data_IF_164328064270
#
_entry.id   IF_164328064270
#
_cell.length_a   1.000
_cell.length_b   1.000
_cell.length_c   1.000
_cell.angle_alpha   90.00
_cell.angle_beta   90.00
_cell.angle_gamma   90.00
#
_symmetry.space_group_name_H-M   'P 1'
#
loop_
_entity.id
_entity.type
_entity.pdbx_description
1 polymer ?
#
# COMPACT_ATOMS: atom_id res chain seq x y z
N UNK A 1 18.81 -5.28 14.74
CA UNK A 1 18.35 -6.35 13.20
C UNK A 1 17.21 -6.29 13.51
N UNK A 2 15.99 -6.51 12.32
CA UNK A 2 14.88 -6.61 12.44
C UNK A 2 14.61 -8.06 12.03
N UNK A 3 14.33 -9.22 12.81
CA UNK A 3 13.96 -10.55 12.44
C UNK A 3 12.98 -11.03 11.63
N UNK A 4 12.72 -12.05 10.58
CA UNK A 4 11.63 -12.16 9.63
C UNK A 4 11.09 -13.35 10.74
N UNK A 5 9.66 -13.81 10.97
CA UNK A 5 9.44 -14.26 11.85
C UNK A 5 8.20 -15.07 11.22
N UNK A 6 7.76 -14.76 9.88
CA UNK A 6 6.69 -15.04 8.76
C UNK A 6 7.15 -15.00 7.70
N UNK A 7 6.84 -15.55 6.45
CA UNK A 7 6.97 -15.24 5.62
C UNK A 7 5.64 -16.15 4.53
N UNK A 8 5.08 -15.84 3.49
CA UNK A 8 4.36 -16.01 2.65
C UNK A 8 4.25 -15.32 1.50
N UNK A 9 3.91 -16.21 0.29
CA UNK A 9 3.83 -15.71 -1.00
C UNK A 9 1.85 -15.76 -0.79
N UNK A 10 1.50 -14.61 -1.16
CA UNK A 10 0.25 -14.51 -1.81
C UNK A 10 -0.50 -14.20 -2.83
N UNK A 11 0.51 -14.00 -3.78
CA UNK A 11 0.68 -14.28 -5.52
C UNK A 11 1.73 -14.47 -5.88
N UNK A 12 1.40 -14.63 -7.26
CA UNK A 12 2.80 -14.51 -8.01
C UNK A 12 4.30 -13.44 -7.63
N UNK A 13 3.58 -12.54 -7.54
CA UNK A 13 5.10 -11.12 -7.06
C UNK A 13 4.48 -10.67 -6.09
N UNK A 14 3.41 -10.85 -5.51
CA UNK A 14 3.22 -10.27 -3.92
C UNK A 14 3.35 -11.32 -2.67
N UNK A 15 4.55 -10.94 -1.48
CA UNK A 15 4.75 -10.99 -0.12
C UNK A 15 4.49 -10.61 0.69
N UNK A 16 3.27 -11.12 2.05
CA UNK A 16 3.53 -10.87 3.27
C UNK A 16 5.00 -11.27 3.92
N UNK A 17 5.09 -10.74 5.35
CA UNK A 17 5.89 -10.77 5.87
C UNK A 17 5.96 -10.08 7.06
N UNK A 18 6.17 -11.01 8.19
CA UNK A 18 5.99 -10.34 9.57
C UNK A 18 7.60 -9.98 10.31
N UNK A 19 7.61 -9.05 10.75
CA UNK A 19 9.52 -8.87 11.25
C UNK A 19 9.17 -8.19 12.41
N UNK A 20 10.00 -9.04 13.49
CA UNK A 20 10.08 -7.95 15.23
C UNK A 20 10.69 -6.90 14.93
N UNK A 21 9.82 -5.78 15.63
CA UNK A 21 9.93 -3.94 15.02
C UNK A 21 9.11 -3.91 16.43
N UNK A 22 9.46 -4.12 18.11
CA UNK A 22 8.35 -4.53 19.44
C UNK A 22 8.25 -2.82 19.03
N UNK A 23 9.10 -1.64 19.10
CA UNK A 23 9.27 -0.55 19.33
C UNK A 23 7.84 0.14 18.56
N UNK A 24 8.04 -0.29 16.83
CA UNK A 24 7.60 0.01 15.86
C UNK A 24 5.81 -0.60 16.27
N UNK A 25 5.73 -1.92 16.60
CA UNK A 25 4.47 -2.55 16.96
C UNK A 25 3.22 -1.34 17.90
N UNK A 26 4.46 -1.42 18.80
CA UNK A 26 3.61 -0.61 19.97
C UNK A 26 2.91 0.42 19.57
N UNK A 27 4.08 1.74 19.14
CA UNK A 27 3.29 2.92 18.87
C UNK A 27 3.03 3.17 17.20
N UNK A 28 2.77 2.22 16.39
CA UNK A 28 2.27 2.36 15.05
C UNK A 28 0.50 2.67 15.04
N UNK A 29 0.07 3.64 14.31
CA UNK A 29 -0.88 3.86 13.66
C UNK A 29 -1.49 3.26 12.40
N UNK A 30 -3.04 3.24 12.24
CA UNK A 30 -3.28 3.07 10.87
C UNK A 30 -2.66 3.97 9.69
N UNK A 31 -2.35 3.74 8.67
CA UNK A 31 -2.04 4.78 7.84
C UNK A 31 -0.57 4.83 7.38
N UNK A 32 -0.05 4.49 8.66
CA UNK A 32 1.98 4.65 9.00
C UNK A 32 2.22 3.53 8.01
N UNK A 33 3.58 4.02 7.53
CA UNK A 33 4.56 3.20 6.92
C UNK A 33 5.85 3.19 7.86
N UNK A 34 6.85 2.41 7.10
CA UNK A 34 8.20 2.41 7.67
C UNK A 34 8.91 2.37 6.23
N UNK A 35 10.51 2.58 6.13
CA UNK A 35 11.18 2.89 5.27
C UNK A 35 12.26 1.38 6.10
N UNK A 36 11.77 0.29 4.51
CA UNK A 36 12.94 -0.71 5.38
C UNK A 36 14.22 -0.83 4.21
N UNK A 37 15.56 -1.30 4.71
CA UNK A 37 17.00 -1.25 4.62
C UNK A 37 17.23 -2.57 4.36
N UNK A 38 17.46 -3.18 3.44
CA UNK A 38 18.42 -4.21 3.30
C UNK A 38 19.54 -4.33 3.32
N UNK A 39 20.62 -3.47 3.52
CA UNK A 39 22.09 -3.13 3.57
C UNK A 39 22.18 -1.75 3.91
N UNK A 40 22.98 -1.89 4.92
CA UNK A 40 23.47 -0.60 5.70
C UNK A 40 24.58 0.31 4.52
N UNK A 41 25.02 -0.07 4.11
CA UNK A 41 26.33 0.30 3.54
C UNK A 41 25.60 1.20 1.80
N UNK A 42 24.92 0.24 1.17
CA UNK A 42 24.57 0.26 -0.08
C UNK A 42 22.95 0.39 -0.36
N UNK A 43 22.03 -0.79 0.50
CA UNK A 43 21.02 -0.21 0.34
C UNK A 43 19.90 0.53 0.18
N UNK A 44 19.26 0.80 -0.85
CA UNK A 44 18.25 1.46 -0.91
C UNK A 44 16.72 1.37 0.01
N UNK A 45 16.50 2.46 0.56
CA UNK A 45 15.06 2.59 1.33
C UNK A 45 14.07 2.69 0.50
N UNK A 46 13.01 1.17 1.05
CA UNK A 46 11.89 1.38 0.51
C UNK A 46 10.61 1.24 1.88
N UNK A 47 9.62 2.35 0.84
CA UNK A 47 8.52 2.52 1.57
C UNK A 47 7.79 1.50 1.52
N UNK A 48 7.22 1.12 2.89
CA UNK A 48 6.38 0.05 3.13
C UNK A 48 5.44 0.20 4.32
N UNK A 49 3.57 0.29 3.47
CA UNK A 49 2.57 0.64 4.44
C UNK A 49 2.67 -0.98 5.77
N UNK A 50 2.45 -0.57 6.91
CA UNK A 50 2.38 -1.66 8.17
C UNK A 50 0.82 -1.39 7.69
N UNK A 51 0.76 -3.49 7.40
CA UNK A 51 -0.27 -3.65 6.98
C UNK A 51 -0.99 -4.19 8.32
N UNK A 52 -0.11 -5.03 9.23
CA UNK A 52 -0.65 -5.15 10.28
C UNK A 52 0.10 -5.22 11.42
N UNK A 53 -0.15 -5.01 12.66
CA UNK A 53 0.79 -5.69 13.53
C UNK A 53 0.36 -6.18 15.29
N UNK A 54 1.30 -6.68 16.14
CA UNK A 54 0.49 -7.46 16.94
C UNK A 54 1.56 -6.32 17.91
N UNK A 55 1.28 -5.55 19.18
CA UNK A 55 2.13 -4.77 20.18
C UNK A 55 2.57 -5.69 21.65
N UNK A 56 1.60 -6.56 21.93
CA UNK A 56 2.05 -7.31 22.70
C UNK A 56 3.25 -9.02 22.45
N UNK A 57 3.32 -8.88 20.75
CA UNK A 57 3.95 -10.13 20.35
C UNK A 57 5.16 -9.47 19.69
N UNK A 58 4.96 -8.03 19.65
CA UNK A 58 6.11 -7.26 19.04
C UNK A 58 6.25 -7.40 17.73
N UNK A 59 5.49 -7.81 16.91
CA UNK A 59 5.69 -7.85 15.45
C UNK A 59 4.72 -6.69 14.83
N UNK A 60 5.36 -6.22 13.44
CA UNK A 60 4.56 -5.95 12.30
C UNK A 60 4.75 -6.35 10.98
N UNK A 61 2.98 -6.21 10.24
CA UNK A 61 3.35 -7.03 8.65
C UNK A 61 3.55 -5.93 7.35
N UNK A 62 4.51 -6.23 7.01
CA UNK A 62 4.26 -5.77 5.82
C UNK A 62 4.35 -6.61 4.44
N UNK A 63 3.75 -6.01 3.50
CA UNK A 63 2.98 -6.42 2.34
C UNK A 63 3.76 -5.37 1.11
N UNK A 64 4.45 -6.30 0.25
CA UNK A 64 5.18 -6.28 -0.55
C UNK A 64 5.14 -6.51 -2.39
N UNK A 65 5.20 -6.13 -3.07
CA UNK A 65 5.73 -6.49 -4.42
C UNK A 65 6.31 -6.49 -5.09
N UNK A 66 7.19 -7.36 -6.15
CA UNK A 66 8.86 -7.18 -6.34
C UNK A 66 8.80 -7.08 -7.63
N UNK A 67 8.34 -5.22 -7.50
CA UNK A 67 8.30 -4.23 -8.65
C UNK A 67 9.66 -3.72 -9.08
N UNK A 68 10.36 -3.53 -8.57
CA UNK A 68 11.76 -3.57 -8.38
C UNK A 68 13.34 -4.32 -7.35
N UNK A 69 13.98 -3.49 -8.04
CA UNK A 69 15.24 -4.92 -7.36
C UNK A 69 15.40 -4.57 -5.77
N UNK A 70 15.42 -4.12 -5.09
CA UNK A 70 15.09 -3.92 -3.43
C UNK A 70 13.82 -4.79 -3.58
N UNK A 71 12.73 -4.70 -3.77
CA UNK A 71 11.34 -5.56 -3.33
C UNK A 71 12.09 -6.98 -3.86
N UNK A 72 12.58 -7.06 -5.17
CA UNK A 72 12.79 -8.55 -5.49
C UNK A 72 13.88 -9.25 -4.37
N UNK A 73 14.90 -8.69 -4.29
CA UNK A 73 16.03 -9.06 -2.81
C UNK A 73 15.34 -8.97 -1.69
N UNK A 74 14.44 -8.22 -1.35
CA UNK A 74 13.74 -8.87 0.09
C UNK A 74 12.74 -10.05 -0.31
N UNK A 75 12.31 -10.37 -1.59
CA UNK A 75 11.61 -11.50 -1.87
C UNK A 75 12.24 -12.72 -1.46
N UNK A 76 13.92 -12.90 -1.29
CA UNK A 76 14.75 -13.93 -1.56
C UNK A 76 14.95 -14.09 0.17
N UNK A 77 14.63 -13.21 1.26
CA UNK A 77 15.23 -13.66 2.88
C UNK A 77 13.70 -14.12 2.92
N UNK A 78 14.59 -15.28 4.06
CA UNK A 78 13.89 -16.49 4.48
C UNK A 78 13.39 -16.30 5.87
N UNK A 79 12.36 -17.04 6.63
CA UNK A 79 12.06 -17.01 8.04
C UNK A 79 13.56 -17.44 8.75
N UNK A 80 13.43 -16.39 9.37
CA UNK A 80 15.06 -16.46 10.74
C UNK A 80 16.48 -15.54 10.61
N UNK A 81 16.09 -14.87 9.04
CA UNK A 81 17.10 -14.02 8.05
C UNK A 81 16.26 -12.43 8.93
N UNK A 82 17.69 -11.65 8.72
CA UNK A 82 17.14 -10.13 9.33
C UNK A 82 17.41 -9.07 8.38
N UNK A 83 16.32 -8.03 8.58
CA UNK A 83 16.72 -7.03 7.76
C UNK A 83 17.61 -6.08 8.68
N UNK A 84 18.34 -5.19 7.47
CA UNK A 84 19.31 -4.70 8.49
C UNK A 84 18.67 -3.25 9.02
N UNK A 85 17.72 -2.54 8.26
CA UNK A 85 16.81 -1.42 9.11
C UNK A 85 15.79 -1.15 8.82
N UNK A 86 14.80 -0.89 9.88
CA UNK A 86 13.32 -0.31 9.69
C UNK A 86 13.20 1.18 10.51
N UNK A 87 12.93 1.64 9.83
CA UNK A 87 12.58 2.98 10.15
C UNK A 87 11.40 3.52 10.21
N UNK A 88 10.65 4.00 11.39
CA UNK A 88 9.23 3.70 11.61
C UNK A 88 8.75 4.30 12.94
N UNK A 89 7.34 4.00 13.24
CA UNK A 89 6.92 4.45 12.05
C UNK A 89 6.60 5.77 11.86
N UNK A 90 6.67 6.20 10.35
CA UNK A 90 6.46 6.97 9.88
C UNK A 90 5.19 7.72 8.72
N UNK A 91 5.15 8.89 8.57
CA UNK A 91 3.53 9.39 8.42
C UNK A 91 2.82 10.03 9.39
N UNK A 92 2.05 10.64 8.61
CA UNK A 92 0.35 11.00 9.52
C UNK A 92 -0.12 9.84 9.84
N UNK A 93 -0.85 9.40 10.90
CA UNK A 93 -1.50 8.55 11.34
C UNK A 93 -3.28 8.84 10.18
N UNK A 94 -3.72 8.23 9.54
CA UNK A 94 -5.17 8.29 9.55
C UNK A 94 -6.63 8.64 10.55
N UNK A 95 -7.01 10.13 10.15
CA UNK A 95 -7.65 10.67 10.80
C UNK A 95 -9.17 9.58 10.86
N UNK A 96 -8.89 9.04 12.09
CA UNK A 96 -10.26 7.76 12.31
C UNK A 96 -10.97 8.50 13.20
N UNK A 97 -12.80 8.57 12.69
CA UNK A 97 -13.85 9.26 13.49
C UNK A 97 -14.68 8.47 13.27
N UNK A 98 -15.91 8.97 13.82
CA UNK A 98 -17.44 7.90 13.71
C UNK A 98 -18.03 9.11 12.47
N UNK A 99 -18.05 8.74 11.18
CA UNK A 99 -18.24 10.03 10.37
C UNK A 99 -20.19 8.77 10.04
N UNK A 100 -20.38 7.92 9.92
CA UNK A 100 -21.33 7.16 9.08
C UNK A 100 -21.08 6.30 8.40
N UNK A 101 -20.92 6.10 7.27
CA UNK A 101 -20.83 5.15 5.79
C UNK A 101 -19.58 5.20 5.70
N UNK A 102 -18.28 4.78 5.29
CA UNK A 102 -17.01 4.89 4.93
C UNK A 102 -17.18 3.85 3.77
N UNK A 103 -17.15 4.13 2.74
CA UNK A 103 -16.53 3.54 1.57
C UNK A 103 -14.87 3.19 1.38
N UNK A 104 -14.25 2.34 1.85
CA UNK A 104 -12.89 2.05 1.35
C UNK A 104 -12.62 1.12 0.39
N UNK A 105 -12.15 1.55 -0.86
CA UNK A 105 -11.94 1.25 -1.75
C UNK A 105 -10.16 0.53 -2.24
N UNK A 106 -9.83 -0.55 -2.37
CA UNK A 106 -8.54 -1.17 -2.54
C UNK A 106 -8.14 -1.89 -3.64
N UNK A 107 -7.37 -1.20 -4.74
CA UNK A 107 -6.92 -1.81 -5.79
C UNK A 107 -5.14 -2.28 -5.88
N UNK A 108 -5.25 -3.56 -6.15
CA UNK A 108 -4.09 -4.72 -6.27
C UNK A 108 -3.62 -4.81 -5.10
N UNK A 109 -2.36 -4.86 -4.81
CA UNK A 109 -1.94 -4.34 -3.70
C UNK A 109 -1.84 -3.12 -2.45
N UNK A 110 -2.77 -2.40 -3.08
CA UNK A 110 -3.35 -1.33 -2.49
C UNK A 110 -4.56 -1.83 -1.35
N UNK A 111 -4.89 -3.11 -1.29
CA UNK A 111 -5.99 -3.57 -0.66
C UNK A 111 -4.85 -3.72 0.97
N UNK A 112 -4.13 -3.53 1.15
CA UNK A 112 -2.90 -4.54 2.02
C UNK A 112 -2.70 -2.94 2.95
N UNK A 113 -2.17 -2.00 2.93
CA UNK A 113 -2.39 -0.66 3.88
C UNK A 113 -3.93 -0.57 4.12
N UNK A 114 -4.81 -0.67 3.44
CA UNK A 114 -6.30 -0.19 3.43
C UNK A 114 -6.55 -0.71 4.93
N UNK A 115 -6.15 -2.21 4.94
CA UNK A 115 -6.60 -3.17 5.49
C UNK A 115 -6.89 -2.62 7.12
N UNK A 116 -5.80 -2.31 7.55
CA UNK A 116 -5.41 -1.56 9.31
C UNK A 116 -6.36 -0.33 9.21
N UNK A 117 -6.67 0.36 8.15
CA UNK A 117 -7.34 1.64 8.13
C UNK A 117 -8.84 1.22 8.04
N UNK A 118 -9.04 0.23 7.55
CA UNK A 118 -10.52 -0.37 7.55
C UNK A 118 -10.97 -0.95 8.70
N UNK A 119 -10.15 -1.69 9.34
CA UNK A 119 -10.48 -2.34 10.32
C UNK A 119 -10.58 -0.70 11.71
N UNK A 120 -9.76 0.06 11.60
CA UNK A 120 -9.83 1.20 12.57
C UNK A 120 -11.29 1.95 12.36
N UNK A 121 -11.87 2.43 11.21
CA UNK A 121 -13.37 2.51 10.91
C UNK A 121 -13.93 1.83 11.46
N UNK A 122 -14.08 0.63 11.37
CA UNK A 122 -14.91 -0.32 11.68
C UNK A 122 -15.36 -0.51 13.17
N UNK A 123 -13.85 -0.14 13.94
CA UNK A 123 -13.68 -0.30 15.36
C UNK A 123 -14.89 0.82 16.10
N UNK A 124 -14.11 2.26 15.45
CA UNK A 124 -14.74 3.33 15.27
C UNK A 124 -16.70 3.55 15.47
N UNK A 125 -17.06 2.01 14.90
CA UNK A 125 -18.38 2.56 15.24
C UNK A 125 -19.40 2.88 13.30
N UNK A 126 -17.94 2.92 12.50
CA UNK A 126 -18.98 3.13 11.22
C UNK A 126 -19.74 1.95 10.12
N UNK A 127 -20.45 2.26 9.52
CA UNK A 127 -20.88 1.07 8.68
C UNK A 127 -19.71 1.26 7.61
N UNK A 128 -18.53 -0.07 7.45
CA UNK A 128 -17.69 0.26 5.98
C UNK A 128 -18.07 -0.96 5.01
N UNK A 129 -18.03 -0.39 4.20
CA UNK A 129 -18.27 -0.97 2.64
C UNK A 129 -16.90 -0.99 2.35
N UNK A 130 -16.48 -2.07 1.62
CA UNK A 130 -15.36 -2.35 0.76
C UNK A 130 -15.86 -2.86 -0.59
N UNK A 131 -15.30 -1.76 -1.43
CA UNK A 131 -14.56 -2.61 -2.78
C UNK A 131 -13.46 -2.65 -3.22
N UNK A 132 -13.09 -4.08 -3.48
CA UNK A 132 -11.71 -4.74 -3.76
C UNK A 132 -11.49 -4.52 -5.04
N UNK A 133 -10.78 -4.33 -5.58
CA UNK A 133 -9.63 -4.36 -7.31
C UNK A 133 -9.08 -5.00 -7.85
N UNK A 134 -8.83 -6.10 -8.70
CA UNK A 134 -7.77 -6.78 -9.01
C UNK A 134 -8.09 -6.74 -10.65
N UNK A 135 -7.04 -6.98 -11.27
CA UNK A 135 -7.15 -7.39 -12.71
C UNK A 135 -7.53 -8.51 -13.18
N UNK A 136 -7.40 -9.81 -11.79
CA UNK A 136 -7.87 -11.19 -11.96
C UNK A 136 -7.77 -11.53 -10.52
N UNK A 137 -8.53 -12.96 -10.23
CA UNK A 137 -8.73 -13.55 -9.29
C UNK A 137 -7.23 -13.57 -8.46
N UNK A 138 -6.47 -14.10 -9.15
CA UNK A 138 -4.92 -14.40 -8.58
C UNK A 138 -4.45 -13.27 -8.28
N UNK A 139 -4.88 -12.16 -8.31
CA UNK A 139 -3.74 -10.84 -7.67
C UNK A 139 -4.87 -10.52 -6.31
N UNK A 140 -5.65 -10.60 -5.95
CA UNK A 140 -6.92 -10.84 -5.29
C UNK A 140 -6.24 -10.96 -3.74
N UNK A 141 -6.22 -10.27 -3.12
CA UNK A 141 -5.38 -10.66 -1.68
C UNK A 141 -6.34 -10.05 -0.14
N UNK A 142 -6.30 -10.71 0.71
CA UNK A 142 -6.60 -9.97 2.10
C UNK A 142 -8.52 -10.04 1.78
N UNK A 143 -9.12 -11.05 0.63
CA UNK A 143 -10.45 -11.40 0.82
C UNK A 143 -11.03 -11.52 2.22
N UNK A 144 -10.29 -12.38 2.67
CA UNK A 144 -10.47 -13.41 3.63
C UNK A 144 -11.04 -12.00 5.25
N UNK A 145 -9.57 -11.49 5.05
CA UNK A 145 -9.54 -10.59 6.14
C UNK A 145 -10.75 -9.30 5.79
N UNK A 146 -10.87 -9.04 4.81
CA UNK A 146 -11.83 -7.62 4.43
C UNK A 146 -13.00 -8.02 4.59
N UNK A 147 -13.31 -9.28 4.37
CA UNK A 147 -14.88 -9.97 4.77
C UNK A 147 -15.60 -9.87 6.15
N UNK A 148 -14.36 -10.58 6.81
CA UNK A 148 -14.29 -10.70 8.27
C UNK A 148 -14.50 -9.30 8.83
N UNK A 149 -14.73 -7.97 7.98
CA UNK A 149 -14.52 -6.61 8.96
C UNK A 149 -15.73 -6.03 8.20
N UNK A 150 -16.19 -6.17 7.24
CA UNK A 150 -16.52 -5.11 6.23
C UNK A 150 -18.19 -6.03 6.13
N UNK A 151 -18.72 -4.76 6.60
CA UNK A 151 -20.79 -4.84 6.40
C UNK A 151 -20.86 -5.19 4.64
N UNK A 152 -20.45 -4.63 4.10
CA UNK A 152 -20.65 -5.23 2.55
C UNK A 152 -19.37 -4.89 2.04
N UNK A 153 -18.88 -6.39 0.97
CA UNK A 153 -18.21 -6.33 0.32
C UNK A 153 -17.95 -6.34 -0.54
N UNK A 154 -17.84 -5.67 -2.01
CA UNK A 154 -17.69 -5.93 -3.21
C UNK A 154 -16.28 -6.32 -3.49
N UNK A 155 -16.49 -7.13 -4.83
CA UNK A 155 -15.04 -7.47 -5.71
C UNK A 155 -15.03 -7.27 -6.80
N UNK A 156 -14.03 -6.34 -7.47
CA UNK A 156 -14.23 -6.26 -8.89
C UNK A 156 -12.76 -6.81 -9.60
N UNK A 157 -13.14 -7.24 -10.95
CA UNK A 157 -11.92 -7.70 -11.85
C UNK A 157 -11.86 -7.52 -13.29
N UNK A 158 -10.92 -7.22 -13.38
CA UNK A 158 -11.17 -6.60 -15.15
C UNK A 158 -11.36 -7.53 -16.18
N UNK A 159 -11.13 -8.72 -16.11
CA UNK A 159 -11.26 -10.21 -16.52
C UNK A 159 -12.80 -10.62 -16.07
N UNK A 160 -13.07 -10.34 -15.00
CA UNK A 160 -14.42 -11.14 -14.50
C UNK A 160 -14.36 -12.50 -14.26
N UNK A 161 -13.20 -12.53 -13.74
CA UNK A 161 -12.74 -14.12 -13.26
C UNK A 161 -13.29 -14.58 -11.93
N UNK A 162 -13.41 -13.24 -10.98
CA UNK A 162 -14.54 -13.73 -9.84
C UNK A 162 -14.95 -11.99 -9.71
N UNK A 163 -16.55 -12.35 -8.50
CA UNK A 163 -16.43 -10.58 -8.33
C UNK A 163 -17.93 -10.33 -9.83
N UNK A 164 -17.50 -9.43 -9.85
CA UNK A 164 -18.15 -8.15 -11.02
C UNK A 164 -16.95 -7.86 -12.29
N UNK A 165 -17.02 -8.22 -13.09
CA UNK A 165 -16.19 -7.58 -14.26
C UNK A 165 -16.53 -5.88 -14.55
N UNK A 166 -15.49 -5.25 -14.44
CA UNK A 166 -15.61 -4.03 -14.58
C UNK A 166 -14.54 -3.09 -13.77
N UNK A 167 -14.74 -1.48 -13.02
CA UNK A 167 -13.33 -1.07 -12.25
C UNK A 167 -14.40 -0.73 -11.45
N UNK A 168 -13.42 -0.41 -9.90
CA UNK A 168 -13.79 -0.32 -8.76
C UNK A 168 -14.70 1.30 -8.68
N UNK A 169 -14.32 2.09 -9.93
CA UNK A 169 -15.11 3.19 -10.05
C UNK A 169 -16.60 2.89 -9.88
N UNK A 170 -17.11 2.16 -10.72
CA UNK A 170 -18.82 1.20 -11.01
C UNK A 170 -19.45 1.67 -10.03
N UNK A 171 -19.14 0.59 -8.85
CA UNK A 171 -19.74 0.10 -7.47
C UNK A 171 -19.42 1.38 -6.65
N UNK A 172 -18.33 2.09 -6.71
CA UNK A 172 -18.16 3.24 -6.20
C UNK A 172 -19.27 4.81 -6.28
N UNK A 173 -19.37 4.79 -7.73
CA UNK A 173 -20.62 5.95 -8.33
C UNK A 173 -21.86 5.40 -7.70
N UNK A 174 -22.07 3.92 -8.22
CA UNK A 174 -23.98 3.19 -7.43
C UNK A 174 -23.50 3.47 -5.86
N UNK A 175 -22.46 3.62 -5.22
CA UNK A 175 -22.70 3.49 -3.96
C UNK A 175 -22.79 5.52 -3.46
N UNK A 176 -22.04 6.54 -4.61
CA UNK A 176 -22.48 7.88 -4.72
C UNK A 176 -23.83 7.96 -5.02
N UNK A 177 -24.54 7.47 -5.35
CA UNK A 177 -25.91 7.11 -6.20
C UNK A 177 -27.37 7.17 -5.55
N UNK A 178 -26.82 6.84 -3.92
CA UNK A 178 -27.91 6.07 -2.92
C UNK A 178 -28.03 7.56 -1.71
N UNK A 179 -29.32 7.40 -1.49
CA UNK A 179 -29.58 8.37 -0.29
C UNK A 179 -29.87 8.03 0.92
N UNK A 180 -28.95 7.54 2.02
CA UNK A 180 -27.96 9.31 2.00
C UNK A 180 -26.64 7.75 1.56
N UNK A 181 -25.57 9.40 0.70
CA UNK A 181 -24.87 9.06 0.15
C UNK A 181 -23.49 8.40 1.15
N UNK A 182 -22.77 7.87 1.14
CA UNK A 182 -21.88 8.06 2.00
C UNK A 182 -20.84 9.25 2.32
N UNK A 183 -20.75 9.07 3.48
CA UNK A 183 -20.10 10.38 4.49
C UNK A 183 -18.50 10.39 4.38
N UNK A 184 -17.52 9.28 3.90
CA UNK A 184 -16.30 9.28 3.71
C UNK A 184 -16.33 8.31 2.56
N UNK A 185 -14.89 8.16 1.91
CA UNK A 185 -14.17 7.48 0.92
C UNK A 185 -12.62 7.00 0.96
N UNK A 186 -12.28 6.44 1.71
CA UNK A 186 -10.59 6.08 1.56
C UNK A 186 -10.34 5.23 -0.19
N UNK A 187 -9.63 5.74 -0.70
CA UNK A 187 -9.05 4.87 -1.66
C UNK A 187 -7.61 4.81 -1.92
N UNK A 188 -6.72 3.58 -1.77
CA UNK A 188 -5.74 2.93 -1.75
C UNK A 188 -5.27 2.19 -2.49
N UNK A 189 -4.48 2.19 -3.26
CA UNK A 189 -3.85 1.99 -4.68
C UNK A 189 -3.05 2.58 -6.18
N UNK A 190 -3.27 1.77 -7.33
CA UNK A 190 -2.46 2.92 -8.26
C UNK A 190 -3.32 4.28 -8.49
N UNK A 191 -2.29 4.92 -8.28
CA UNK A 191 -2.31 6.61 -8.74
C UNK A 191 -3.37 7.19 -9.82
N UNK A 192 -3.34 5.79 -10.68
CA UNK A 192 -4.34 6.20 -11.84
C UNK A 192 -6.08 5.88 -11.48
N UNK A 193 -5.99 4.97 -10.57
CA UNK A 193 -7.12 4.15 -9.61
C UNK A 193 -7.41 5.40 -8.58
N UNK A 194 -6.47 5.54 -7.81
CA UNK A 194 -7.10 6.62 -7.18
C UNK A 194 -7.52 8.06 -7.42
N UNK A 195 -6.68 8.59 -8.52
CA UNK A 195 -7.11 9.82 -9.06
C UNK A 195 -8.61 9.43 -9.99
N UNK A 196 -9.17 8.52 -10.37
CA UNK A 196 -10.58 8.35 -10.99
C UNK A 196 -11.76 8.20 -9.58
N UNK A 197 -11.09 7.63 -8.60
CA UNK A 197 -11.98 7.32 -7.51
C UNK A 197 -12.33 8.83 -7.12
N UNK A 198 -11.06 9.53 -6.98
CA UNK A 198 -11.34 10.79 -6.42
C UNK A 198 -12.36 11.88 -7.54
N UNK A 199 -12.31 11.45 -8.53
CA UNK A 199 -12.81 12.37 -9.83
C UNK A 199 -14.79 11.37 -10.01
N UNK A 200 -14.81 10.61 -9.59
CA UNK A 200 -15.89 9.60 -9.47
C UNK A 200 -17.04 10.15 -8.03
N UNK A 201 -15.90 10.67 -7.28
CA UNK A 201 -17.12 11.31 -5.75
C UNK A 201 -17.01 12.73 -5.35
N UNK A 202 -15.98 13.71 -6.64
CA UNK A 202 -16.04 14.91 -6.76
C UNK A 202 -17.41 15.58 -6.62
N UNK A 203 -18.45 15.25 -7.90
CA UNK A 203 -19.73 15.58 -8.19
C UNK A 203 -20.55 15.78 -7.18
N UNK A 204 -20.76 14.97 -6.34
CA UNK A 204 -21.31 14.06 -5.04
C UNK A 204 -20.60 15.13 -3.84
N UNK A 205 -19.64 15.71 -3.78
CA UNK A 205 -19.37 16.17 -3.05
C UNK A 205 -19.07 15.16 -1.17
N UNK A 206 -18.76 14.17 -1.37
CA UNK A 206 -18.15 12.88 -0.78
C UNK A 206 -16.43 13.64 -0.17
N UNK A 207 -16.21 13.24 0.54
CA UNK A 207 -14.82 13.84 1.46
C UNK A 207 -14.12 12.38 1.00
N UNK A 208 -12.95 12.55 0.23
CA UNK A 208 -11.98 11.20 -0.38
C UNK A 208 -10.75 11.30 -0.28
N UNK A 209 -10.42 10.44 0.89
CA UNK A 209 -9.24 10.52 1.47
C UNK A 209 -8.32 9.42 0.75
N UNK A 210 -7.31 9.66 -0.16
CA UNK A 210 -5.95 9.10 -1.20
C UNK A 210 -4.71 8.93 -0.36
N UNK A 211 -4.35 7.69 -0.24
CA UNK A 211 -3.03 7.44 0.26
C UNK A 211 -1.35 7.30 -0.78
N UNK A 212 -1.06 8.24 -1.02
CA UNK A 212 0.06 8.80 -1.78
C UNK A 212 1.42 7.78 -1.69
N UNK A 213 1.49 6.73 -3.34
CA UNK A 213 2.69 5.76 -3.49
C UNK A 213 3.63 6.95 -3.90
N UNK A 214 4.53 8.01 -3.77
CA UNK A 214 5.52 8.42 -4.65
C UNK A 214 6.51 7.88 -3.91
N UNK A 215 7.98 8.27 -4.18
CA UNK A 215 9.40 7.80 -4.76
C UNK A 215 9.54 8.04 -2.94
N UNK A 216 9.82 7.93 -2.02
CA UNK A 216 11.05 8.13 -0.88
C UNK A 216 11.93 7.83 -0.29
N UNK A 217 12.83 8.63 0.32
CA UNK A 217 14.27 8.38 0.29
C UNK A 217 14.49 8.50 1.88
N UNK A 218 14.92 9.71 2.50
CA UNK A 218 15.25 9.71 4.05
C UNK A 218 13.85 9.40 4.92
N UNK A 219 12.45 9.88 4.16
CA UNK A 219 11.22 9.63 4.88
C UNK A 219 10.69 10.83 6.61
N UNK A 220 11.77 12.11 6.38
CA UNK A 220 12.00 12.93 7.52
C UNK A 220 11.22 14.22 6.74
N UNK A 221 11.27 14.33 5.21
CA UNK A 221 10.83 15.51 4.84
C UNK A 221 11.90 16.28 4.26
N UNK A 222 13.15 15.88 4.42
CA UNK A 222 14.55 16.88 4.21
C UNK A 222 14.91 16.82 2.69
N UNK A 223 14.73 15.75 2.14
CA UNK A 223 15.54 15.21 0.46
C UNK A 223 14.18 16.32 -0.42
N UNK A 224 13.37 16.26 0.38
CA UNK A 224 11.87 16.29 -1.41
C UNK A 224 11.74 15.66 -2.18
N UNK A 225 11.94 14.09 -2.25
CA UNK A 225 12.08 13.44 -3.06
C UNK A 225 10.33 12.82 -3.41
N UNK A 226 9.73 12.82 -2.41
CA UNK A 226 8.20 12.45 -2.53
C UNK A 226 7.26 14.01 -2.56
N UNK A 227 7.86 14.55 -2.93
CA UNK A 227 6.88 16.25 -2.85
C UNK A 227 5.62 15.82 -4.22
N UNK A 228 4.41 16.33 -3.69
CA UNK A 228 3.53 16.18 -4.11
C UNK A 228 2.65 17.68 -4.56
N UNK A 229 1.91 18.30 -5.22
CA UNK A 229 1.49 19.44 -5.34
C UNK A 229 -0.31 18.89 -5.03
N UNK A 230 -0.98 19.64 -4.01
CA UNK A 230 -1.88 19.43 -3.29
C UNK A 230 -2.45 20.87 -2.92
N UNK A 231 -3.87 21.30 -4.04
CA UNK A 231 -3.94 22.63 -3.22
C UNK A 231 -3.12 23.57 -3.88
N UNK A 232 -2.48 23.33 -5.02
CA UNK A 232 -1.54 24.23 -5.41
C UNK A 232 -0.02 24.52 -5.00
N UNK A 233 -0.20 24.16 -3.66
CA UNK A 233 1.24 24.17 -2.51
C UNK A 233 2.14 22.52 -2.94
N UNK A 234 3.02 23.30 -2.70
CA UNK A 234 4.19 21.41 -2.34
C UNK A 234 4.06 21.33 -0.97
N UNK A 235 3.84 19.71 -1.08
CA UNK A 235 3.69 19.04 0.26
C UNK A 235 4.44 17.70 -0.01
N UNK A 236 5.46 17.33 1.24
CA UNK A 236 5.70 16.35 1.53
C UNK A 236 5.11 14.62 2.29
N UNK A 237 5.25 13.84 0.94
CA UNK A 237 4.15 12.66 1.53
C UNK A 237 4.80 11.96 2.39
N UNK A 238 5.87 11.69 2.76
CA UNK A 238 6.50 11.37 4.17
C UNK A 238 6.45 11.90 5.39
N UNK A 239 5.84 13.09 5.40
CA UNK A 239 5.64 14.07 6.68
C UNK A 239 4.15 14.77 6.79
N UNK A 240 4.08 15.07 5.50
CA UNK A 240 2.16 15.53 5.52
C UNK A 240 1.75 14.78 5.28
N UNK A 241 1.57 13.24 4.47
CA UNK A 241 1.14 12.78 4.30
C UNK A 241 1.07 11.06 4.91
N UNK A 242 0.81 9.88 4.79
CA UNK A 242 0.55 9.91 3.34
C UNK A 242 -0.28 10.38 2.35
N UNK A 243 -1.78 10.22 3.59
CA UNK A 243 -2.94 10.53 3.40
C UNK A 243 -3.34 12.05 2.62
N UNK A 244 -4.08 12.07 1.85
CA UNK A 244 -4.74 13.90 1.48
C UNK A 244 -5.63 14.05 0.59
N UNK A 245 -6.93 14.89 0.67
CA UNK A 245 -7.65 14.72 -0.21
C UNK A 245 -8.08 14.50 -1.55
N UNK A 246 -8.27 13.90 -2.06
CA UNK A 246 -7.93 13.27 -3.22
C UNK A 246 -8.40 14.10 -4.18
N UNK A 247 -9.82 15.14 -3.81
CA UNK A 247 -9.99 15.95 -5.19
C UNK A 247 -9.26 17.83 -5.28
N UNK A 248 -8.03 17.44 -4.29
CA UNK A 248 -7.10 18.58 -4.35
C UNK A 248 -5.19 18.34 -4.82
N UNK A 249 -5.24 16.82 -5.16
CA UNK A 249 -4.08 16.63 -5.61
C UNK A 249 -3.99 16.36 -6.82
N UNK A 250 -2.90 17.07 -7.51
CA UNK A 250 -2.29 16.90 -8.95
C UNK A 250 -1.86 15.58 -9.00
N UNK A 251 -2.76 14.69 -9.90
CA UNK A 251 -2.16 13.47 -9.79
C UNK A 251 -1.02 13.18 -11.25
N UNK A 252 -1.30 14.62 -12.25
CA UNK A 252 -0.61 13.90 -13.42
C UNK A 252 0.74 14.54 -12.92
N UNK A 253 0.65 15.82 -12.39
CA UNK A 253 2.30 16.17 -11.99
C UNK A 253 2.81 14.59 -11.15
N UNK A 254 2.19 14.14 -9.92
CA UNK A 254 2.59 12.81 -9.35
C UNK A 254 3.13 11.59 -10.51
N UNK A 255 2.21 11.57 -11.23
CA UNK A 255 2.32 10.34 -12.06
C UNK A 255 4.07 10.77 -13.33
N UNK A 256 3.87 11.69 -13.26
CA UNK A 256 5.29 12.28 -14.60
C UNK A 256 6.20 12.20 -13.22
N UNK A 257 6.56 12.81 -12.23
CA UNK A 257 7.39 12.57 -11.41
C UNK A 257 7.92 10.93 -11.26
N UNK A 258 6.93 9.84 -10.79
CA UNK A 258 6.67 8.93 -10.45
C UNK A 258 7.61 8.31 -11.51
N UNK A 259 7.43 8.84 -12.96
CA UNK A 259 8.41 8.03 -14.15
C UNK A 259 9.78 8.11 -14.50
N UNK A 260 10.40 9.17 -13.70
CA UNK A 260 11.62 10.00 -14.01
C UNK A 260 12.87 8.92 -13.66
N UNK A 261 12.89 7.95 -12.91
CA UNK A 261 13.52 6.81 -12.79
C UNK A 261 13.41 5.29 -13.84
N UNK A 262 12.12 5.33 -14.00
CA UNK A 262 11.77 4.21 -14.72
C UNK A 262 12.82 3.27 -15.10
N UNK A 263 13.59 3.88 -16.12
CA UNK A 263 14.45 3.41 -16.80
C UNK A 263 15.77 2.69 -16.25
N UNK A 264 16.24 3.17 -15.03
CA UNK A 264 16.84 2.31 -14.30
C UNK A 264 16.78 1.41 -13.60
N UNK A 265 15.40 2.01 -12.54
CA UNK A 265 14.74 0.89 -12.31
C UNK A 265 14.59 -0.63 -12.92
N UNK A 266 14.30 -0.39 -13.87
CA UNK A 266 14.03 -1.59 -14.99
C UNK A 266 16.06 -2.25 -15.61
N UNK A 267 16.83 -1.49 -15.22
CA UNK A 267 18.13 -1.64 -15.48
C UNK A 267 18.54 -2.56 -14.42
N UNK A 268 18.41 -2.12 -13.18
CA UNK A 268 18.60 -2.31 -12.32
C UNK A 268 18.14 -4.03 -11.82
N UNK A 269 16.75 -3.86 -11.70
CA UNK A 269 16.15 -5.18 -11.79
C UNK A 269 16.67 -5.93 -12.65
N UNK A 270 16.57 -5.40 -14.25
CA UNK A 270 17.04 -6.63 -15.24
C UNK A 270 18.69 -6.97 -14.69
N UNK A 271 19.65 -6.39 -13.94
CA UNK A 271 20.79 -6.37 -13.36
C UNK A 271 20.68 -7.81 -11.77
N UNK A 272 19.60 -7.77 -11.30
CA UNK A 272 19.57 -8.17 -9.85
C UNK A 272 18.58 -9.57 -10.78
N UNK A 273 18.29 -9.92 -11.54
CA UNK A 273 17.82 -11.06 -11.62
C UNK A 273 18.77 -11.96 -13.06
N UNK A 274 19.47 -10.97 -13.56
CA UNK A 274 20.87 -11.91 -13.83
C UNK A 274 22.09 -12.76 -12.91
N UNK A 275 21.85 -11.78 -12.03
CA UNK A 275 22.76 -12.05 -10.62
C UNK A 275 22.19 -13.66 -10.13
N UNK A 276 21.01 -13.01 -9.60
CA UNK A 276 20.22 -14.87 -9.28
C UNK A 276 20.02 -15.77 -9.99
N UNK A 277 20.02 -15.74 -11.61
CA UNK A 277 20.21 -16.88 -12.12
C UNK A 277 21.68 -17.20 -12.42
N UNK A 278 22.63 -16.57 -12.22
CA UNK A 278 24.51 -16.56 -12.09
C UNK A 278 24.41 -17.76 -10.33
N UNK A 279 24.12 -16.98 -10.06
CA UNK A 279 23.72 -17.73 -9.00
C UNK A 279 23.40 -19.01 -8.18
N UNK A 280 22.22 -19.30 -9.03
CA UNK A 280 21.47 -20.68 -8.98
C UNK A 280 22.00 -21.57 -10.01
N UNK A 281 23.04 -21.17 -11.21
CA UNK A 281 23.34 -21.90 -12.15
C UNK A 281 24.91 -22.28 -11.06
N UNK A 282 25.48 -21.57 -10.75
CA UNK A 282 26.60 -22.09 -9.94
C UNK A 282 26.26 -23.16 -8.42
N UNK A 283 25.01 -22.75 -7.94
CA UNK A 283 24.92 -24.01 -6.84
C UNK A 283 24.43 -25.31 -7.44
N UNK A 284 23.98 -24.98 -8.55
CA UNK A 284 23.25 -26.41 -9.22
C UNK A 284 24.39 -27.28 -9.99
N UNK A 285 25.21 -26.95 -9.98
CA UNK A 285 26.16 -26.87 -11.16
C UNK A 285 27.64 -28.12 -9.95
N UNK A 286 27.03 -27.96 -9.03
CA UNK A 286 27.81 -28.79 -7.41
C UNK A 286 27.14 -30.59 -7.54
N UNK A 287 26.98 -31.10 -9.12
CA UNK A 287 26.21 -32.25 -9.06
C UNK A 287 27.13 -33.21 -10.25
#
# INVERSE_FOLDING_TARGET
MYKIIEKQQLSADVFYMRVMAPEIARNRKAGQFVLVQLDLEFGERVPLTIADANADEGWIALVFQTVGATTLKLSRFNEGEEVAAILGPLGNPTHIQKVGTVVCVGGGIGVAPLYPIAQAYKAAGNKLIVIMGARNKELLIFEDKMRAIADELVIMTDDGSVGRKGLVTEPLKEYCDQNPKPDEVVAIGPPIMMKFCAATTKPYDVHTVVSLNTIMIDGTGMCGCCRVTVDGKTQFVCVDGPEFDGHLVDFDNMMLRMRSFKGREQDDMHKCRMEAQAEAIAAGGGK
#
